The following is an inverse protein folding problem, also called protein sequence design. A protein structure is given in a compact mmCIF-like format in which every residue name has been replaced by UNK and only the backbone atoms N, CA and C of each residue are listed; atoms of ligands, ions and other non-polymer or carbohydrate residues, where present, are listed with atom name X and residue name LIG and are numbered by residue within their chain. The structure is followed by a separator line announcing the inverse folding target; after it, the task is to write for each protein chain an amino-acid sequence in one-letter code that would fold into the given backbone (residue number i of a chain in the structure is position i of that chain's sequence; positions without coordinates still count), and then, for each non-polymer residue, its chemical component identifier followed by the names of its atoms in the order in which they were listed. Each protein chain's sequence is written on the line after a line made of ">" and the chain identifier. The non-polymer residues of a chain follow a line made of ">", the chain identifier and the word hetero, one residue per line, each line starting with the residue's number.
data_IF_627125653163
#
_entry.id   IF_627125653163
#
_cell.length_a   1.000
_cell.length_b   1.000
_cell.length_c   1.000
_cell.angle_alpha   90.00
_cell.angle_beta   90.00
_cell.angle_gamma   90.00
#
_symmetry.space_group_name_H-M   'P 1'
#
loop_
_entity.id
_entity.type
_entity.pdbx_description
1 polymer ?
#
# COMPACT_ATOMS: atom_id res chain seq x y z
N UNK A 1 -25.88 -16.20 -0.70
CA UNK A 1 -26.15 -14.84 0.44
C UNK A 1 -24.44 -14.67 1.29
N UNK A 2 -23.87 -13.51 0.67
CA UNK A 2 -22.35 -13.06 1.34
C UNK A 2 -22.48 -12.04 1.93
N UNK A 3 -22.07 -12.87 3.79
CA UNK A 3 -21.95 -12.00 4.76
C UNK A 3 -21.14 -11.11 4.52
N UNK A 4 -21.80 -9.51 4.26
CA UNK A 4 -20.32 -8.16 4.47
C UNK A 4 -19.70 -8.23 5.57
N UNK A 5 -18.10 -8.02 4.91
CA UNK A 5 -17.44 -8.04 5.95
C UNK A 5 -17.45 -7.46 7.38
N UNK A 6 -17.61 -8.05 8.62
CA UNK A 6 -17.46 -7.58 9.65
C UNK A 6 -17.09 -6.37 10.52
N UNK A 7 -17.69 -5.18 10.15
CA UNK A 7 -17.34 -3.53 10.93
C UNK A 7 -16.41 -4.05 12.25
N UNK A 8 -16.37 -4.59 12.76
CA UNK A 8 -15.74 -4.78 14.36
C UNK A 8 -14.27 -4.67 14.46
N UNK A 9 -13.43 -4.54 13.37
CA UNK A 9 -12.18 -4.74 12.86
C UNK A 9 -11.87 -3.04 12.86
N UNK A 10 -12.92 -2.23 12.62
CA UNK A 10 -12.95 -0.86 12.13
C UNK A 10 -13.13 -0.04 13.63
N UNK A 11 -12.28 1.11 13.99
CA UNK A 11 -11.96 1.63 15.08
C UNK A 11 -13.43 2.96 14.84
N UNK A 12 -13.90 3.45 15.85
CA UNK A 12 -14.71 4.19 15.88
C UNK A 12 -14.17 5.18 16.27
N UNK A 13 -12.71 5.41 16.44
CA UNK A 13 -11.94 6.54 17.01
C UNK A 13 -10.69 6.77 16.16
N UNK A 14 -10.01 7.39 15.44
CA UNK A 14 -8.37 7.11 14.72
C UNK A 14 -7.64 8.54 15.59
N UNK A 15 -6.77 8.61 16.43
CA UNK A 15 -5.75 9.68 16.97
C UNK A 15 -6.90 10.42 17.90
N UNK A 16 -7.88 9.68 18.41
CA UNK A 16 -9.31 10.75 19.56
C UNK A 16 -9.69 11.51 18.34
N UNK A 17 -10.07 11.04 17.11
CA UNK A 17 -11.04 12.10 16.41
C UNK A 17 -12.23 10.63 15.82
N UNK A 18 -13.55 11.04 15.91
CA UNK A 18 -14.43 9.83 15.36
C UNK A 18 -13.84 9.42 13.67
N UNK A 19 -14.00 8.60 13.90
CA UNK A 19 -13.81 8.17 12.11
C UNK A 19 -15.03 8.07 11.36
N UNK A 20 -15.27 9.52 10.40
CA UNK A 20 -16.33 9.37 9.78
C UNK A 20 -16.90 8.36 8.74
N UNK A 21 -18.14 7.95 8.42
CA UNK A 21 -18.82 6.42 8.11
C UNK A 21 -18.44 6.30 7.08
N UNK A 22 -17.93 7.01 6.06
CA UNK A 22 -17.26 7.05 4.59
C UNK A 22 -16.01 6.42 4.61
N UNK A 23 -15.20 7.03 5.80
CA UNK A 23 -13.93 6.08 5.55
C UNK A 23 -14.10 4.78 6.16
N UNK A 24 -14.89 4.22 7.40
CA UNK A 24 -15.53 3.18 7.76
C UNK A 24 -15.78 1.88 7.11
N UNK A 25 -16.68 2.34 6.44
CA UNK A 25 -16.95 1.58 5.06
C UNK A 25 -15.75 1.16 3.68
N UNK A 26 -14.85 1.68 4.15
CA UNK A 26 -13.68 2.04 3.07
C UNK A 26 -12.19 1.66 4.08
N UNK A 27 -12.42 1.10 5.02
CA UNK A 27 -10.97 1.52 5.96
C UNK A 27 -9.82 0.77 5.21
N UNK A 28 -10.16 -0.24 4.57
CA UNK A 28 -8.69 -0.99 4.24
C UNK A 28 -8.32 -0.97 2.76
N UNK A 29 -9.12 0.31 1.84
CA UNK A 29 -8.77 1.04 0.78
C UNK A 29 -7.09 2.24 0.83
N UNK A 30 -7.07 2.23 -0.47
CA UNK A 30 -6.17 3.46 -0.25
C UNK A 30 -6.47 5.08 0.10
N UNK A 31 -8.03 5.18 -0.27
CA UNK A 31 -8.35 6.18 0.12
C UNK A 31 -8.93 6.36 1.93
N UNK A 32 -8.66 5.76 2.37
CA UNK A 32 -8.57 5.48 4.31
C UNK A 32 -7.34 5.79 4.42
N UNK A 33 -6.39 5.09 3.73
CA UNK A 33 -4.80 5.04 3.96
C UNK A 33 -4.79 6.71 4.09
N UNK A 34 -5.14 7.00 2.84
CA UNK A 34 -4.62 8.31 2.59
C UNK A 34 -5.21 9.58 3.97
N UNK A 35 -6.36 9.41 4.26
CA UNK A 35 -7.66 10.24 5.40
C UNK A 35 -6.55 9.51 6.73
N UNK A 36 -6.07 8.38 6.91
CA UNK A 36 -5.42 8.51 8.28
C UNK A 36 -4.06 8.76 8.29
N UNK A 37 -2.97 8.98 7.33
CA UNK A 37 -1.82 9.45 6.95
C UNK A 37 -1.92 11.21 7.34
N UNK A 38 -3.32 11.97 6.39
CA UNK A 38 -3.20 13.23 6.90
C UNK A 38 -3.72 13.60 8.39
N UNK A 39 -4.55 12.61 9.25
CA UNK A 39 -4.62 12.09 10.22
C UNK A 39 -3.08 12.51 11.36
N UNK A 40 -2.56 12.00 11.07
CA UNK A 40 -0.87 11.92 11.51
C UNK A 40 -0.03 12.95 11.52
N UNK A 41 -0.19 13.67 9.89
CA UNK A 41 0.45 15.16 9.62
C UNK A 41 -0.13 15.95 10.36
N UNK A 42 -1.79 15.90 10.70
CA UNK A 42 -2.41 17.51 11.36
C UNK A 42 -1.75 17.37 12.88
N UNK A 43 -1.32 16.43 13.58
CA UNK A 43 -0.61 15.65 14.32
C UNK A 43 0.66 16.34 14.90
N UNK A 44 1.38 16.85 13.52
CA UNK A 44 2.83 17.41 13.64
C UNK A 44 3.91 15.99 13.80
N UNK A 45 3.63 15.01 13.51
CA UNK A 45 3.97 13.57 13.12
C UNK A 45 4.54 13.72 11.56
N UNK A 46 5.59 14.30 11.74
CA UNK A 46 6.22 13.72 9.95
C UNK A 46 6.51 12.22 9.58
N UNK A 47 6.48 11.15 10.69
CA UNK A 47 6.82 10.16 10.03
C UNK A 47 5.86 9.04 10.62
N UNK A 48 4.88 8.81 9.92
CA UNK A 48 3.49 8.48 10.04
C UNK A 48 3.70 6.83 10.05
N UNK A 49 3.17 5.97 10.84
CA UNK A 49 3.14 4.63 10.13
C UNK A 49 2.69 4.20 8.82
N UNK A 50 3.75 3.23 8.71
CA UNK A 50 3.52 2.67 7.23
C UNK A 50 1.31 1.85 6.98
N UNK A 51 0.85 2.48 5.68
CA UNK A 51 -0.09 2.38 5.73
C UNK A 51 -0.46 1.24 5.00
N UNK A 52 0.38 0.80 4.15
CA UNK A 52 0.47 -0.21 3.43
C UNK A 52 0.08 -1.58 4.24
N UNK A 53 0.12 -1.81 5.54
CA UNK A 53 -0.34 -2.94 6.47
C UNK A 53 -1.98 -2.98 6.31
N UNK A 54 -2.48 -1.92 6.86
CA UNK A 54 -3.91 -1.63 6.94
C UNK A 54 -4.72 -1.54 5.54
N UNK A 55 -3.97 -1.48 4.52
CA UNK A 55 -4.99 -1.80 3.10
C UNK A 55 -5.02 -3.45 2.92
N UNK A 56 -6.23 -3.43 2.13
CA UNK A 56 -6.37 -4.93 1.75
C UNK A 56 -6.41 -5.02 0.04
N UNK A 57 -5.78 -5.96 -0.41
CA UNK A 57 -6.01 -6.28 -2.30
C UNK A 57 -7.61 -6.27 -2.54
N UNK A 58 -7.85 -5.75 -3.64
CA UNK A 58 -8.91 -5.78 -4.16
C UNK A 58 -9.67 -7.09 -4.46
N UNK A 59 -10.68 -7.63 -3.93
CA UNK A 59 -11.29 -8.75 -4.01
C UNK A 59 -11.48 -8.94 -5.56
N UNK A 60 -11.27 -8.53 -6.39
CA UNK A 60 -11.30 -8.35 -7.92
C UNK A 60 -9.96 -9.14 -8.57
N UNK A 61 -8.44 -8.75 -8.01
CA UNK A 61 -7.48 -8.52 -8.45
C UNK A 61 -7.11 -10.45 -8.63
N UNK A 62 -6.71 -10.69 -9.47
CA UNK A 62 -6.43 -12.10 -10.08
C UNK A 62 -5.45 -12.64 -9.06
N UNK A 63 -5.05 -13.77 -8.88
CA UNK A 63 -4.06 -14.66 -7.85
C UNK A 63 -2.22 -14.31 -8.49
N UNK A 64 -1.76 -13.71 -9.26
CA UNK A 64 -1.05 -13.85 -9.89
C UNK A 64 -0.50 -11.83 -9.45
N UNK A 65 -0.96 -11.31 -9.63
CA UNK A 65 -1.30 -9.95 -8.84
C UNK A 65 -1.20 -9.80 -7.41
N UNK A 66 -2.29 -10.23 -7.12
CA UNK A 66 -2.13 -11.07 -5.45
C UNK A 66 -0.80 -10.93 -5.10
N UNK A 67 0.03 -12.19 -5.59
CA UNK A 67 1.08 -12.34 -4.91
C UNK A 67 2.23 -11.35 -5.01
N UNK A 68 2.29 -10.38 -6.15
CA UNK A 68 2.84 -9.86 -6.43
C UNK A 68 2.90 -8.21 -5.34
N UNK A 69 1.25 -8.09 -5.50
CA UNK A 69 0.96 -7.14 -4.64
C UNK A 69 1.64 -7.32 -3.02
N UNK A 70 1.53 -8.66 -2.20
CA UNK A 70 1.51 -9.15 -1.29
C UNK A 70 3.27 -9.18 -1.19
N UNK A 71 4.66 -9.38 -2.09
CA UNK A 71 5.00 -9.30 -2.58
C UNK A 71 5.85 -7.60 -1.86
N UNK A 72 5.07 -6.80 -2.58
CA UNK A 72 5.80 -5.29 -1.89
C UNK A 72 4.76 -4.87 -0.42
N UNK A 73 4.03 -5.44 -0.36
CA UNK A 73 3.61 -5.02 0.75
C UNK A 73 4.41 -5.46 1.71
N UNK A 74 4.82 -6.78 1.97
CA UNK A 74 5.50 -7.47 2.78
C UNK A 74 7.53 -7.26 2.49
N UNK A 75 7.61 -6.00 1.44
CA UNK A 75 8.82 -5.50 1.41
C UNK A 75 9.16 -4.61 2.44
N UNK A 76 10.14 -5.04 3.80
CA UNK A 76 10.38 -4.25 5.10
C UNK A 76 11.55 -2.86 4.71
N UNK A 77 11.32 -1.73 5.13
CA UNK A 77 12.61 -1.32 5.22
C UNK A 77 13.86 -1.99 6.35
N UNK A 78 15.15 -2.16 5.69
CA UNK A 78 15.74 -2.51 6.98
C UNK A 78 16.38 -1.61 8.30
N UNK A 79 16.09 -0.83 8.70
CA UNK A 79 17.04 0.10 9.55
C UNK A 79 18.40 0.27 10.01
N UNK A 80 18.94 -1.02 9.55
CA UNK A 80 20.28 -1.59 10.08
C UNK A 80 21.18 -1.05 8.92
N UNK A 81 20.98 -1.64 7.47
CA UNK A 81 21.91 -1.28 6.15
C UNK A 81 21.30 0.48 6.31
N UNK A 82 20.07 0.68 6.48
CA UNK A 82 19.78 2.10 6.27
C UNK A 82 19.49 2.65 4.53
N UNK A 83 19.95 1.14 3.88
CA UNK A 83 18.88 1.84 2.59
C UNK A 83 18.10 2.33 1.99
N UNK A 84 18.37 3.40 1.15
CA UNK A 84 17.43 4.06 0.28
C UNK A 84 16.89 3.07 -1.02
N UNK A 85 15.50 3.08 -1.22
CA UNK A 85 15.02 2.06 -1.97
C UNK A 85 15.67 2.78 -3.58
N UNK A 86 15.71 2.00 -4.35
CA UNK A 86 15.39 0.69 -4.75
C UNK A 86 16.93 0.24 -3.31
N UNK A 87 16.75 -0.48 -2.40
CA UNK A 87 17.60 -0.96 -1.88
C UNK A 87 18.47 -2.58 -1.93
N UNK A 88 19.25 -2.36 -1.96
CA UNK A 88 19.83 -3.90 -2.22
C UNK A 88 21.49 -4.04 -1.02
N UNK A 89 21.48 -4.65 -0.65
CA UNK A 89 22.68 -5.43 0.43
C UNK A 89 24.25 -4.96 -0.49
N UNK A 90 24.74 -3.73 -0.05
CA UNK A 90 26.18 -3.49 -0.55
C UNK A 90 25.89 -1.92 -1.29
N UNK A 91 24.87 -1.24 -1.03
CA UNK A 91 24.80 -0.12 -2.21
C UNK A 91 25.70 1.20 -1.03
N UNK A 92 27.09 1.43 -1.74
CA UNK A 92 27.81 2.15 -1.27
C UNK A 92 27.29 3.68 -0.56
N UNK A 93 25.90 4.17 -0.79
CA UNK A 93 25.10 4.94 -0.52
C UNK A 93 24.97 5.16 1.78
N UNK A 94 26.23 5.26 1.89
CA UNK A 94 26.20 5.21 3.64
C UNK A 94 25.13 6.48 4.14
N UNK A 95 23.98 6.62 4.99
CA UNK A 95 23.66 7.55 5.73
C UNK A 95 24.45 8.16 6.50
N UNK A 96 24.29 10.08 5.60
CA UNK A 96 25.26 10.87 6.17
C UNK A 96 24.45 11.81 6.41
N UNK A 97 24.96 12.22 8.33
CA UNK A 97 23.35 13.34 8.65
C UNK A 97 23.76 13.57 9.79
N UNK A 98 23.47 14.75 10.24
CA UNK A 98 23.93 15.28 11.99
C UNK A 98 22.56 14.54 12.79
N UNK A 99 22.03 13.68 12.81
CA UNK A 99 21.05 13.09 13.34
C UNK A 99 20.90 12.03 12.79
N UNK A 100 21.01 10.83 12.48
CA UNK A 100 21.33 9.56 11.96
C UNK A 100 19.90 8.46 11.97
N UNK A 101 19.04 8.88 13.44
CA UNK A 101 17.98 8.48 13.83
C UNK A 101 16.47 9.46 12.51
N UNK A 102 16.83 10.47 12.76
CA UNK A 102 15.67 11.57 11.57
C UNK A 102 16.28 10.50 10.01
N UNK A 103 17.40 10.44 9.88
CA UNK A 103 17.64 10.27 8.57
C UNK A 103 17.07 8.57 8.16
N UNK A 104 16.85 8.29 9.47
CA UNK A 104 16.61 6.54 9.21
C UNK A 104 14.86 6.90 9.10
N UNK A 105 14.59 7.28 9.55
CA UNK A 105 12.82 7.38 9.44
C UNK A 105 12.42 7.96 7.99
N UNK A 106 13.12 9.30 8.18
CA UNK A 106 12.78 9.68 6.36
C UNK A 106 12.93 8.97 4.85
N UNK A 107 14.49 8.34 5.09
CA UNK A 107 14.40 6.55 4.56
C UNK A 107 13.42 5.98 4.79
N UNK A 108 12.68 5.22 5.96
CA UNK A 108 11.87 4.39 6.17
C UNK A 108 10.31 4.28 4.84
N UNK A 109 9.74 6.15 5.41
CA UNK A 109 8.85 6.86 5.03
C UNK A 109 9.05 7.22 3.29
N UNK A 110 10.34 6.75 2.99
CA UNK A 110 10.16 7.15 1.48
C UNK A 110 10.12 5.37 0.80
N UNK A 111 10.74 4.58 1.55
CA UNK A 111 10.45 3.06 1.12
C UNK A 111 9.02 2.81 1.21
N UNK A 112 7.99 3.38 2.64
CA UNK A 112 6.82 2.86 2.73
C UNK A 112 6.16 3.58 1.14
N UNK A 113 6.66 4.99 1.01
CA UNK A 113 5.75 5.50 -0.46
C UNK A 113 5.75 4.78 -1.46
N UNK A 114 7.04 4.04 -1.71
CA UNK A 114 7.38 3.31 -2.85
C UNK A 114 6.91 2.24 -3.40
N UNK A 115 6.89 1.65 -2.21
CA UNK A 115 6.75 0.26 -2.25
C UNK A 115 4.60 0.17 -2.40
N UNK A 116 4.12 1.17 -1.45
CA UNK A 116 3.05 1.28 -1.81
C UNK A 116 2.80 2.32 -3.03
N UNK A 117 2.98 2.45 -4.14
CA UNK A 117 2.97 2.91 -5.05
C UNK A 117 3.11 1.94 -5.93
N UNK A 118 3.80 0.88 -6.06
CA UNK A 118 3.74 -0.13 -6.43
C UNK A 118 2.98 -1.30 -6.67
N UNK A 119 2.51 -1.13 -5.25
CA UNK A 119 1.20 -1.68 -4.81
C UNK A 119 -0.09 -1.10 -5.53
N UNK A 120 -0.01 -0.05 -5.40
CA UNK A 120 -1.60 0.72 -5.81
C UNK A 120 -1.38 0.77 -7.78
N UNK A 121 0.30 0.52 -8.12
CA UNK A 121 0.53 0.35 -9.76
C UNK A 121 -0.04 -1.12 -10.06
N UNK A 122 -0.07 -2.08 -9.39
CA UNK A 122 -0.55 -3.25 -9.57
C UNK A 122 -1.92 -3.74 -9.50
N UNK A 123 -2.80 -3.24 -8.70
CA UNK A 123 -3.90 -2.89 -8.70
C UNK A 123 -4.64 -2.48 -9.89
N UNK A 124 -4.26 -0.98 -10.35
CA UNK A 124 -4.19 -0.41 -11.63
C UNK A 124 -4.19 -1.58 -12.43
N UNK A 125 -3.31 -2.19 -12.98
CA UNK A 125 -2.77 -2.82 -14.06
C UNK A 125 -3.97 -4.05 -13.94
N UNK A 126 -3.69 -4.43 -12.91
CA UNK A 126 -4.88 -5.81 -13.09
C UNK A 126 -6.40 -5.49 -13.20
N UNK A 127 -6.97 -5.02 -12.28
CA UNK A 127 -8.40 -3.90 -12.48
C UNK A 127 -8.40 -3.18 -14.10
N UNK A 128 -7.46 -2.72 -14.82
CA UNK A 128 -8.20 -2.27 -16.16
C UNK A 128 -7.79 -3.77 -16.31
N UNK A 129 -7.97 -4.66 -16.82
CA UNK A 129 -8.00 -6.23 -17.13
C UNK A 129 -7.32 -6.00 -18.77
N UNK A 130 -5.85 -5.25 -18.76
CA UNK A 130 -5.06 -5.41 -19.91
C UNK A 130 -3.98 -5.73 -19.54
N UNK A 131 -3.72 -6.11 -18.79
CA UNK A 131 -2.71 -7.12 -18.16
C UNK A 131 -2.36 -8.33 -18.74
N UNK A 132 -1.22 -8.72 -19.86
CA UNK A 132 -1.09 -9.74 -20.11
C UNK A 132 -0.55 -11.06 -19.08
N UNK A 133 -0.53 -10.43 -17.99
CA UNK A 133 -0.05 -11.44 -16.56
C UNK A 133 -1.21 -12.02 -16.09
N UNK A 134 -2.24 -11.44 -16.03
CA UNK A 134 -3.24 -11.91 -15.53
C UNK A 134 -3.91 -13.49 -15.83
N UNK A 135 -3.84 -13.74 -15.18
CA UNK A 135 -4.55 -15.75 -15.23
C UNK A 135 -6.52 -15.54 -15.86
N UNK A 136 -6.85 -14.08 -15.72
CA UNK A 136 -8.02 -14.26 -16.87
C UNK A 136 -7.99 -15.08 -17.95
N UNK A 137 -9.13 -15.64 -18.48
CA UNK A 137 -9.22 -15.77 -20.07
C UNK A 137 -9.72 -15.14 -20.47
N UNK A 138 -8.41 -13.98 -21.67
CA UNK A 138 -8.94 -12.83 -22.57
C UNK A 138 -10.98 -13.33 -22.31
N UNK A 139 -12.01 -12.15 -22.30
CA UNK A 139 -12.96 -12.66 -22.98
C UNK A 139 -12.85 -13.06 -24.84
N UNK A 140 -13.01 -14.47 -25.00
CA UNK A 140 -12.40 -14.58 -26.41
C UNK A 140 -13.53 -13.40 -27.68
N UNK A 141 -12.07 -13.17 -28.43
CA UNK A 141 -12.37 -11.49 -29.34
C UNK A 141 -13.73 -12.54 -30.04
N UNK A 142 -15.11 -11.32 -29.68
CA UNK A 142 -16.35 -11.22 -30.80
C UNK A 142 -15.87 -11.53 -31.82
N UNK A 143 -15.42 -12.48 -32.75
CA UNK A 143 -15.29 -12.94 -33.83
C UNK A 143 -16.75 -11.92 -34.73
N UNK A 144 -16.69 -11.18 -35.38
CA UNK A 144 -17.48 -10.46 -36.22
C UNK A 144 -17.44 -11.36 -37.55
N UNK A 145 -18.31 -12.03 -37.96
CA UNK A 145 -18.43 -12.43 -39.23
C UNK A 145 -18.45 -11.98 -39.67
N UNK A 146 -17.89 -11.84 -41.12
CA UNK A 146 -17.65 -11.04 -42.40
C UNK A 146 -18.25 -12.14 -43.57
#
# INVERSE_FOLDING_TARGET
>A
MTTPPHLTDVPQRFLGIPVPDEIRRQWHTWGAAAWRRSRHMDTNNLFPPDQRYTVRAPAAMCPRHRESWLGYRNMNFDPVSGNRWPGHPGSPFIPVGRNLARVSEERRCEWDEKASAQMRLIEEICLSGRSPQCDRPSPAGESSPV
#
